data_IF_600174155459
#
_entry.id   IF_600174155459
#
_cell.length_a   1.000
_cell.length_b   1.000
_cell.length_c   1.000
_cell.angle_alpha   90.00
_cell.angle_beta   90.00
_cell.angle_gamma   90.00
#
_symmetry.space_group_name_H-M   'P 1'
#
loop_
_entity.id
_entity.type
_entity.pdbx_description
1 polymer ?
#
# COMPACT_ATOMS: atom_id res chain seq x y z
N UNK A 1 -1.49 -0.76 24.65
CA UNK A 1 -1.25 -2.06 23.50
C UNK A 1 0.03 -2.20 23.50
N UNK A 2 0.12 -3.58 22.71
CA UNK A 2 1.16 -4.02 22.90
C UNK A 2 1.43 -3.85 21.27
N UNK A 3 2.65 -3.75 20.86
CA UNK A 3 3.03 -3.74 19.15
C UNK A 3 2.93 -5.16 18.54
N UNK A 4 2.46 -5.38 17.54
CA UNK A 4 1.88 -7.06 17.01
C UNK A 4 3.19 -7.01 16.72
N UNK A 5 4.35 -7.17 16.93
CA UNK A 5 5.58 -7.65 15.91
C UNK A 5 5.72 -8.77 15.32
N UNK A 6 5.13 -9.91 15.71
CA UNK A 6 5.07 -10.87 14.70
C UNK A 6 4.01 -10.87 13.94
N UNK A 7 2.94 -10.37 13.64
CA UNK A 7 2.19 -10.05 12.72
C UNK A 7 2.77 -9.10 11.34
N UNK A 8 3.54 -7.75 11.98
CA UNK A 8 4.01 -7.21 11.02
C UNK A 8 4.95 -8.03 10.22
N UNK A 9 6.36 -8.26 11.06
CA UNK A 9 6.84 -9.33 10.28
C UNK A 9 6.59 -10.61 9.15
N UNK A 10 5.42 -11.00 9.55
CA UNK A 10 4.83 -12.00 8.83
C UNK A 10 4.22 -11.05 7.08
N UNK A 11 3.45 -10.00 7.91
CA UNK A 11 3.30 -9.17 6.48
C UNK A 11 4.48 -8.52 5.68
N UNK A 12 5.70 -8.52 6.20
CA UNK A 12 6.89 -7.89 5.62
C UNK A 12 7.21 -9.31 4.83
N UNK A 13 7.07 -10.56 5.22
CA UNK A 13 7.75 -11.99 4.54
C UNK A 13 6.78 -11.98 3.23
N UNK A 14 5.79 -11.70 3.18
CA UNK A 14 4.49 -11.66 2.10
C UNK A 14 4.40 -10.68 0.91
N UNK A 15 5.18 -9.25 1.52
CA UNK A 15 5.55 -8.31 0.74
C UNK A 15 6.95 -8.52 0.42
N UNK A 16 7.90 -9.66 0.40
CA UNK A 16 9.15 -9.97 -0.03
C UNK A 16 10.25 -9.12 0.98
N UNK A 17 9.99 -8.52 1.88
CA UNK A 17 10.79 -7.69 2.84
C UNK A 17 11.78 -8.89 3.49
N UNK A 18 13.03 -8.64 3.55
CA UNK A 18 13.34 -9.51 4.52
C UNK A 18 13.43 -9.57 6.32
N UNK A 19 13.75 -10.10 6.61
CA UNK A 19 13.62 -10.09 8.56
C UNK A 19 15.01 -8.92 8.62
N UNK A 20 16.08 -9.09 7.74
CA UNK A 20 17.09 -7.98 8.65
C UNK A 20 16.84 -6.70 7.74
N UNK A 21 15.53 -6.70 7.02
CA UNK A 21 15.42 -4.92 6.52
C UNK A 21 14.46 -4.64 7.07
N UNK A 22 13.05 -5.37 6.90
CA UNK A 22 12.13 -4.84 8.33
C UNK A 22 12.65 -4.26 9.67
N UNK A 23 13.49 -4.70 10.25
CA UNK A 23 14.31 -4.09 11.23
C UNK A 23 14.75 -2.68 11.31
N UNK A 24 15.36 -2.91 9.98
CA UNK A 24 15.70 -1.10 9.39
C UNK A 24 14.81 0.16 9.03
N UNK A 25 13.24 -0.56 8.53
CA UNK A 25 12.71 0.54 8.26
C UNK A 25 11.80 0.90 9.20
N UNK A 26 12.14 2.29 9.42
CA UNK A 26 10.87 3.08 10.29
C UNK A 26 9.22 2.83 10.11
N UNK A 27 8.63 3.34 11.38
CA UNK A 27 7.08 3.09 11.48
C UNK A 27 6.43 4.08 10.27
N UNK A 28 6.96 5.22 9.49
CA UNK A 28 6.64 5.13 8.83
C UNK A 28 6.44 4.90 7.21
N UNK A 29 7.57 4.68 7.04
CA UNK A 29 8.13 3.35 5.99
C UNK A 29 6.92 2.14 5.91
N UNK A 30 7.16 1.40 7.03
CA UNK A 30 6.10 0.27 7.26
C UNK A 30 4.80 0.77 7.07
N UNK A 31 3.90 1.61 7.58
CA UNK A 31 2.73 2.36 7.36
C UNK A 31 2.54 2.17 5.65
N UNK A 32 3.58 3.04 4.47
CA UNK A 32 3.26 3.11 3.69
C UNK A 32 3.07 2.03 2.88
N UNK A 33 3.92 1.08 3.44
CA UNK A 33 3.95 -0.62 2.52
C UNK A 33 2.33 -0.77 2.99
N UNK A 34 1.75 -1.03 3.67
CA UNK A 34 0.32 -1.57 4.78
C UNK A 34 -0.51 -0.91 5.27
N UNK A 35 -0.48 0.18 5.17
CA UNK A 35 -1.96 0.95 5.16
C UNK A 35 -1.93 0.92 3.71
N UNK A 36 -3.99 0.35 3.62
CA UNK A 36 -4.38 0.61 2.14
C UNK A 36 -5.00 2.26 2.74
N UNK A 37 -4.61 3.11 1.77
CA UNK A 37 -4.80 4.61 2.69
C UNK A 37 -6.58 4.51 2.16
N UNK A 38 -7.58 5.17 2.84
CA UNK A 38 -8.71 4.75 3.33
C UNK A 38 -8.93 5.38 1.00
N UNK A 39 -9.66 3.91 0.81
CA UNK A 39 -9.67 3.91 -0.57
C UNK A 39 -10.40 5.63 -0.91
N UNK A 40 -9.99 6.54 -2.02
CA UNK A 40 -10.60 7.10 -2.59
C UNK A 40 -11.77 6.16 -3.48
N UNK A 41 -12.95 6.30 -3.51
CA UNK A 41 -13.84 5.34 -3.56
C UNK A 41 -13.45 4.71 -4.85
N UNK A 42 -13.19 3.52 -5.61
CA UNK A 42 -12.83 2.78 -6.26
C UNK A 42 -13.93 3.82 -7.96
N UNK A 43 -13.12 4.56 -8.77
CA UNK A 43 -13.11 5.31 -9.54
C UNK A 43 -14.65 4.70 -10.46
N UNK A 44 -15.43 5.13 -10.37
CA UNK A 44 -17.18 4.73 -11.65
C UNK A 44 -16.21 4.34 -13.01
N UNK A 45 -16.99 3.50 -13.49
CA UNK A 45 -17.28 3.37 -15.30
C UNK A 45 -16.89 4.37 -15.69
N UNK A 46 -17.81 5.32 -15.55
CA UNK A 46 -18.15 6.99 -15.80
C UNK A 46 -17.25 7.62 -15.89
N UNK A 47 -16.52 7.56 -14.76
CA UNK A 47 -15.10 8.50 -13.75
C UNK A 47 -13.97 8.04 -15.07
N UNK A 48 -13.85 6.43 -14.99
CA UNK A 48 -12.90 6.32 -16.00
C UNK A 48 -12.95 6.63 -17.38
N UNK A 49 -14.19 6.61 -18.03
CA UNK A 49 -14.20 7.24 -19.17
C UNK A 49 -13.75 8.55 -19.49
N UNK A 50 -14.46 9.19 -19.50
CA UNK A 50 -14.18 10.44 -18.71
C UNK A 50 -12.90 10.50 -19.27
N UNK A 51 -11.78 10.42 -18.10
CA UNK A 51 -10.38 10.10 -17.33
C UNK A 51 -9.94 10.38 -18.91
N UNK A 52 -9.93 8.56 -19.35
CA UNK A 52 -9.43 8.56 -20.64
C UNK A 52 -9.57 9.24 -22.12
N UNK A 53 -10.84 9.47 -22.40
CA UNK A 53 -10.90 10.85 -22.96
C UNK A 53 -10.01 12.02 -23.33
N UNK A 54 -10.18 11.98 -21.72
CA UNK A 54 -9.36 13.63 -21.18
C UNK A 54 -7.91 13.94 -21.75
N UNK A 55 -7.53 12.29 -21.24
CA UNK A 55 -5.98 12.22 -21.56
C UNK A 55 -6.24 10.96 -22.26
N UNK A 56 -5.95 10.70 -23.78
CA UNK A 56 -5.50 10.10 -24.26
C UNK A 56 -3.85 9.21 -24.68
N UNK A 57 -3.77 8.28 -24.62
CA UNK A 57 -2.47 7.50 -24.72
C UNK A 57 -1.62 7.52 -25.50
N UNK A 58 -2.06 8.24 -26.42
CA UNK A 58 -1.48 8.79 -27.90
C UNK A 58 -0.75 9.91 -28.48
#
# INVERSE_FOLDING_TARGET
MKTPWGEMLRIAARLGVAPGDFWRLSLTEWRMLTENPPSALPMSRDQFEQMAEAWPDD
#
